data_IF_376199695263
#
_entry.id   IF_376199695263
#
_cell.length_a   1.000
_cell.length_b   1.000
_cell.length_c   1.000
_cell.angle_alpha   90.00
_cell.angle_beta   90.00
_cell.angle_gamma   90.00
#
_symmetry.space_group_name_H-M   'P 1'
#
loop_
_entity.id
_entity.type
_entity.pdbx_description
1 polymer ?
#
# COMPACT_ATOMS: atom_id res chain seq x y z
N UNK A 1 -118.31 -30.67 57.86
CA UNK A 1 -117.98 -29.29 56.86
C UNK A 1 -116.64 -29.71 56.11
N UNK A 2 -116.41 -29.92 55.15
CA UNK A 2 -115.57 -29.23 54.13
C UNK A 2 -113.84 -29.35 54.29
N UNK A 3 -113.01 -29.14 53.75
CA UNK A 3 -113.16 -29.87 52.37
C UNK A 3 -111.87 -30.24 51.75
N UNK A 4 -112.28 -31.00 50.38
CA UNK A 4 -111.11 -31.77 50.11
C UNK A 4 -109.93 -30.42 49.60
N UNK A 5 -108.46 -31.31 49.10
CA UNK A 5 -107.52 -30.06 47.79
C UNK A 5 -106.83 -31.55 47.63
N UNK A 6 -106.52 -31.68 46.59
CA UNK A 6 -105.77 -32.39 45.58
C UNK A 6 -104.11 -32.64 45.78
N UNK A 7 -103.61 -33.88 45.72
CA UNK A 7 -102.13 -33.56 45.41
C UNK A 7 -101.60 -33.40 43.84
N UNK A 8 -101.10 -32.11 43.85
CA UNK A 8 -100.31 -31.69 42.23
C UNK A 8 -99.25 -32.45 42.25
N UNK A 9 -98.93 -33.28 41.66
CA UNK A 9 -98.21 -33.96 40.73
C UNK A 9 -97.04 -33.18 39.76
N UNK A 10 -96.09 -32.49 40.18
CA UNK A 10 -94.88 -31.74 38.87
C UNK A 10 -93.70 -32.34 38.58
N UNK A 11 -93.78 -32.98 37.50
CA UNK A 11 -92.59 -33.48 36.54
C UNK A 11 -91.27 -33.36 36.98
N UNK A 12 -90.90 -34.60 36.96
CA UNK A 12 -89.10 -34.56 37.79
C UNK A 12 -88.42 -34.68 36.48
N UNK A 13 -88.59 -34.95 35.35
CA UNK A 13 -87.97 -34.73 34.04
C UNK A 13 -86.87 -33.84 33.42
N UNK A 14 -86.49 -32.57 34.35
CA UNK A 14 -85.47 -31.95 33.77
C UNK A 14 -84.15 -31.72 34.48
N UNK A 15 -84.08 -32.56 36.04
CA UNK A 15 -82.92 -32.60 36.87
C UNK A 15 -81.62 -33.89 35.67
N UNK A 16 -82.35 -35.16 35.68
CA UNK A 16 -81.33 -35.68 34.30
C UNK A 16 -80.86 -34.77 33.49
N UNK A 17 -80.84 -34.18 32.77
CA UNK A 17 -80.42 -33.41 31.74
C UNK A 17 -79.02 -32.70 32.21
N UNK A 18 -79.66 -31.87 33.87
CA UNK A 18 -78.69 -30.85 34.00
C UNK A 18 -77.52 -31.28 34.87
N UNK A 19 -77.89 -32.48 35.35
CA UNK A 19 -76.37 -33.38 36.21
C UNK A 19 -75.33 -33.82 35.00
N UNK A 20 -75.91 -34.12 34.26
CA UNK A 20 -75.28 -34.53 32.80
C UNK A 20 -74.73 -33.49 32.13
N UNK A 21 -75.04 -32.26 32.36
CA UNK A 21 -74.60 -30.86 31.73
C UNK A 21 -73.52 -30.16 32.53
N UNK A 22 -73.48 -30.66 34.21
CA UNK A 22 -72.95 -30.16 34.84
C UNK A 22 -71.28 -30.78 34.69
N UNK A 23 -71.51 -32.86 35.03
CA UNK A 23 -70.49 -33.18 34.65
C UNK A 23 -69.73 -33.07 33.44
N UNK A 24 -70.27 -32.91 32.23
CA UNK A 24 -69.76 -32.82 31.29
C UNK A 24 -68.34 -31.51 31.21
N UNK A 25 -69.52 -30.29 32.19
CA UNK A 25 -68.64 -29.00 31.86
C UNK A 25 -67.53 -29.39 33.14
N UNK A 26 -67.46 -30.29 34.04
CA UNK A 26 -66.88 -30.45 34.57
C UNK A 26 -65.27 -31.25 34.14
N UNK A 27 -65.67 -31.92 33.75
CA UNK A 27 -64.42 -32.53 32.52
C UNK A 27 -64.59 -31.67 31.23
N UNK A 28 -64.36 -31.10 30.89
CA UNK A 28 -64.36 -30.30 29.88
C UNK A 28 -63.46 -29.35 30.95
N UNK A 29 -63.79 -28.37 31.98
CA UNK A 29 -62.82 -27.47 32.59
C UNK A 29 -61.65 -28.05 32.94
N UNK A 30 -61.51 -29.33 33.70
CA UNK A 30 -60.41 -29.82 33.74
C UNK A 30 -59.65 -30.30 32.96
N UNK A 31 -59.79 -30.76 32.21
CA UNK A 31 -59.56 -31.00 30.30
C UNK A 31 -58.41 -29.55 30.25
N UNK A 32 -59.51 -28.63 30.16
CA UNK A 32 -58.68 -27.38 29.67
C UNK A 32 -57.94 -26.92 30.78
N UNK A 33 -58.25 -26.96 31.89
CA UNK A 33 -56.77 -26.90 32.76
C UNK A 33 -55.50 -28.34 32.69
N UNK A 34 -56.22 -29.45 32.68
CA UNK A 34 -54.90 -30.13 32.58
C UNK A 34 -54.76 -29.42 31.08
N UNK A 35 -54.80 -29.16 29.70
CA UNK A 35 -54.10 -28.73 28.66
C UNK A 35 -53.51 -27.80 28.41
N UNK A 36 -54.42 -26.30 29.52
CA UNK A 36 -53.15 -25.39 29.99
C UNK A 36 -51.79 -25.23 30.45
N UNK A 37 -51.86 -26.51 31.81
CA UNK A 37 -50.76 -26.74 32.39
C UNK A 37 -49.82 -27.36 31.86
N UNK A 38 -49.94 -27.84 30.62
CA UNK A 38 -48.85 -28.60 29.75
C UNK A 38 -48.74 -27.71 29.05
N UNK A 39 -49.21 -26.97 28.36
CA UNK A 39 -48.62 -25.75 27.72
C UNK A 39 -47.53 -24.83 28.17
N UNK A 40 -47.86 -24.76 29.63
CA UNK A 40 -47.09 -23.92 30.09
C UNK A 40 -45.88 -24.59 30.69
N UNK A 41 -45.71 -25.86 30.84
CA UNK A 41 -44.76 -27.01 31.12
C UNK A 41 -43.58 -26.95 29.90
N UNK A 42 -44.27 -27.06 28.60
CA UNK A 42 -44.06 -27.31 27.62
C UNK A 42 -43.54 -25.80 26.95
N UNK A 43 -43.81 -24.36 27.43
CA UNK A 43 -43.58 -23.04 27.37
C UNK A 43 -41.92 -23.44 26.94
N UNK A 44 -42.03 -22.35 25.86
CA UNK A 44 -40.10 -22.30 25.15
C UNK A 44 -40.15 -20.38 24.83
N UNK A 45 -38.78 -20.41 24.90
CA UNK A 45 -38.46 -18.75 24.96
C UNK A 45 -37.43 -18.66 23.88
N UNK A 46 -37.46 -18.06 23.13
CA UNK A 46 -36.41 -17.52 21.67
C UNK A 46 -36.28 -16.00 22.05
N UNK A 47 -34.95 -16.04 22.34
CA UNK A 47 -34.17 -14.96 22.83
C UNK A 47 -33.11 -14.28 21.55
N UNK A 48 -33.83 -13.73 21.12
CA UNK A 48 -32.94 -12.94 19.65
C UNK A 48 -31.67 -11.50 20.01
N UNK A 49 -30.48 -11.89 20.31
CA UNK A 49 -29.97 -10.85 20.57
C UNK A 49 -29.02 -10.46 19.10
N UNK A 50 -29.52 -8.91 18.87
CA UNK A 50 -28.56 -8.23 17.36
C UNK A 50 -27.07 -7.63 18.88
N UNK A 51 -25.84 -8.29 17.94
CA UNK A 51 -24.82 -7.68 18.77
C UNK A 51 -24.15 -6.37 17.79
N UNK A 52 -23.41 -5.73 18.63
CA UNK A 52 -22.36 -4.40 18.11
C UNK A 52 -21.43 -5.05 17.47
N UNK A 53 -21.52 -4.97 16.58
CA UNK A 53 -19.65 -4.71 15.76
C UNK A 53 -18.79 -4.09 16.39
N UNK A 54 -17.93 -4.52 16.81
CA UNK A 54 -16.66 -3.87 17.03
C UNK A 54 -15.70 -4.01 16.66
N UNK A 55 -14.95 -2.45 15.88
CA UNK A 55 -13.98 -2.81 14.96
C UNK A 55 -12.35 -3.13 16.00
N UNK A 56 -11.94 -4.17 15.30
CA UNK A 56 -10.23 -4.85 15.90
C UNK A 56 -9.28 -4.31 15.04
N UNK A 57 -8.10 -3.79 15.70
CA UNK A 57 -6.91 -3.43 14.80
C UNK A 57 -5.86 -4.06 15.44
N UNK A 58 -5.31 -5.64 14.80
CA UNK A 58 -4.36 -6.23 16.17
C UNK A 58 -3.14 -6.54 15.01
N UNK A 59 -1.68 -6.13 15.49
CA UNK A 59 -0.70 -6.62 15.18
C UNK A 59 -0.08 -7.53 15.90
N UNK A 60 0.40 -8.68 14.74
CA UNK A 60 0.63 -10.24 15.17
C UNK A 60 1.87 -10.29 14.72
N UNK A 61 3.06 -10.73 15.31
CA UNK A 61 4.19 -11.37 14.88
C UNK A 61 4.20 -12.96 14.58
N UNK A 62 4.06 -13.42 13.60
CA UNK A 62 3.99 -15.27 13.12
C UNK A 62 4.97 -15.78 13.06
N UNK A 63 5.81 -16.68 14.13
CA UNK A 63 7.22 -17.10 13.18
C UNK A 63 6.60 -18.33 12.66
N UNK A 64 7.45 -18.39 11.77
CA UNK A 64 7.75 -19.17 10.51
C UNK A 64 9.54 -19.95 10.58
N UNK A 65 9.11 -21.30 10.62
CA UNK A 65 10.27 -21.93 10.79
C UNK A 65 10.10 -23.60 9.84
N UNK A 66 11.62 -23.56 9.52
CA UNK A 66 11.52 -24.92 8.82
C UNK A 66 11.37 -26.65 9.67
N UNK A 67 11.34 -25.78 10.86
CA UNK A 67 11.53 -26.90 11.81
C UNK A 67 10.67 -26.90 13.28
N UNK A 68 9.44 -26.44 13.10
CA UNK A 68 8.61 -25.74 13.96
C UNK A 68 8.59 -26.38 15.31
N UNK A 69 8.64 -25.59 16.15
CA UNK A 69 8.69 -26.15 17.73
C UNK A 69 7.45 -25.18 18.32
N UNK A 70 6.39 -26.04 19.02
CA UNK A 70 4.92 -25.19 19.73
C UNK A 70 4.66 -24.84 18.64
N UNK A 71 3.57 -23.30 18.68
CA UNK A 71 3.06 -22.68 17.74
C UNK A 71 3.69 -21.82 16.40
N UNK A 72 4.83 -22.29 15.71
CA UNK A 72 5.63 -22.07 14.56
C UNK A 72 4.91 -22.84 13.96
N UNK A 73 4.97 -21.91 12.33
CA UNK A 73 4.08 -22.10 11.08
C UNK A 73 5.34 -22.83 10.37
N UNK A 74 5.34 -23.99 9.83
CA UNK A 74 6.21 -24.59 8.99
C UNK A 74 6.15 -24.00 7.73
N UNK A 75 7.46 -24.04 7.41
CA UNK A 75 7.94 -22.98 6.31
C UNK A 75 9.44 -22.88 6.26
N UNK A 76 10.18 -22.40 5.19
CA UNK A 76 11.44 -22.16 4.60
C UNK A 76 11.65 -20.65 4.10
N UNK A 77 12.84 -20.62 4.10
CA UNK A 77 13.07 -18.40 4.09
C UNK A 77 14.83 -19.30 3.26
N UNK A 78 14.83 -18.28 1.81
CA UNK A 78 15.69 -17.95 1.46
C UNK A 78 16.00 -16.60 1.03
N UNK A 79 17.14 -16.28 0.54
CA UNK A 79 17.75 -15.59 0.95
C UNK A 79 18.91 -15.99 -0.54
N UNK A 80 18.74 -14.60 -1.53
CA UNK A 80 19.53 -14.38 -2.83
C UNK A 80 19.72 -13.02 -3.19
N UNK A 81 21.50 -13.02 -3.72
CA UNK A 81 21.61 -11.38 -4.12
C UNK A 81 21.80 -11.34 -5.47
N UNK A 82 21.25 -10.58 -6.77
CA UNK A 82 22.16 -10.60 -7.87
C UNK A 82 22.45 -8.88 -7.88
N UNK A 83 23.34 -8.75 -8.73
CA UNK A 83 23.93 -7.73 -9.70
C UNK A 83 23.73 -7.50 -10.55
N UNK A 84 23.47 -6.33 -11.41
CA UNK A 84 23.18 -6.03 -13.03
C UNK A 84 24.22 -4.83 -12.90
N UNK A 85 24.77 -4.49 -14.21
CA UNK A 85 25.14 -3.18 -14.61
C UNK A 85 24.83 -2.57 -16.06
N UNK A 86 24.01 -1.94 -16.55
CA UNK A 86 23.55 -1.76 -17.58
C UNK A 86 23.89 -0.04 -18.17
N UNK A 87 23.95 0.05 -19.32
CA UNK A 87 24.14 1.55 -19.94
C UNK A 87 23.09 2.03 -20.27
N UNK A 88 22.51 3.48 -19.48
CA UNK A 88 21.63 4.34 -20.32
C UNK A 88 21.77 5.15 -20.56
N UNK A 89 20.95 5.23 -22.00
CA UNK A 89 21.27 6.80 -22.56
C UNK A 89 20.49 7.94 -21.99
N UNK A 90 21.54 9.02 -22.19
CA UNK A 90 20.91 10.71 -21.45
C UNK A 90 19.97 10.98 -22.19
N UNK A 91 19.05 11.41 -22.05
CA UNK A 91 18.03 12.53 -22.98
C UNK A 91 17.76 13.22 -22.69
N UNK A 92 17.90 14.41 -21.62
CA UNK A 92 18.05 15.59 -21.02
C UNK A 92 19.09 16.35 -21.85
N UNK A 93 18.84 17.43 -22.66
CA UNK A 93 20.05 18.28 -22.92
C UNK A 93 19.92 19.70 -22.29
N UNK A 94 21.09 20.39 -22.09
CA UNK A 94 20.90 21.17 -21.45
C UNK A 94 22.06 22.46 -22.36
N UNK A 95 21.32 23.30 -23.09
CA UNK A 95 21.90 24.25 -23.29
C UNK A 95 23.38 24.79 -22.73
N UNK A 96 24.46 24.87 -23.05
CA UNK A 96 25.39 25.10 -22.21
C UNK A 96 25.97 26.69 -23.05
N UNK A 97 26.64 27.57 -22.34
CA UNK A 97 27.23 28.74 -23.11
C UNK A 97 28.94 28.67 -23.26
N UNK A 98 28.85 28.64 -24.31
CA UNK A 98 30.42 28.43 -24.97
C UNK A 98 31.05 29.47 -25.87
N UNK A 99 32.53 29.53 -26.14
CA UNK A 99 32.90 30.34 -26.67
C UNK A 99 32.51 30.29 -27.99
N UNK A 100 31.98 31.45 -28.91
CA UNK A 100 31.71 31.38 -30.22
C UNK A 100 33.73 31.41 -30.81
N UNK A 101 33.34 30.39 -31.97
CA UNK A 101 34.66 29.99 -33.03
C UNK A 101 34.71 30.17 -34.29
N UNK A 102 35.23 31.22 -34.96
CA UNK A 102 35.36 31.11 -36.33
C UNK A 102 36.72 31.22 -36.89
N UNK A 103 36.70 31.94 -38.54
CA UNK A 103 37.89 32.16 -39.35
C UNK A 103 37.69 33.50 -39.46
N UNK A 104 38.95 33.83 -39.08
CA UNK A 104 38.98 35.74 -39.88
C UNK A 104 40.41 35.40 -40.78
N UNK A 105 40.09 36.37 -41.81
CA UNK A 105 41.07 36.86 -42.78
C UNK A 105 41.66 37.95 -42.40
N UNK A 106 42.77 37.65 -42.31
CA UNK A 106 43.90 39.03 -41.81
C UNK A 106 44.76 39.53 -42.79
N UNK A 107 44.30 40.77 -43.48
CA UNK A 107 45.42 40.91 -44.61
C UNK A 107 45.79 42.40 -44.00
N UNK A 108 47.40 42.50 -44.41
CA UNK A 108 47.95 43.42 -44.62
C UNK A 108 48.93 44.25 -45.17
N UNK A 109 48.84 45.43 -45.43
CA UNK A 109 49.54 46.49 -46.46
C UNK A 109 51.08 46.46 -45.89
N UNK A 110 51.21 46.26 -45.16
CA UNK A 110 53.29 45.97 -44.42
C UNK A 110 54.09 45.81 -45.30
N UNK A 111 54.91 46.37 -46.08
CA UNK A 111 56.43 45.64 -46.76
C UNK A 111 56.63 44.92 -46.02
N UNK A 112 56.58 44.88 -44.57
CA UNK A 112 57.45 43.87 -43.85
C UNK A 112 55.93 42.24 -43.24
N UNK A 113 56.62 41.15 -42.77
CA UNK A 113 55.82 40.16 -42.26
C UNK A 113 55.90 40.65 -41.15
N UNK A 114 54.87 40.37 -40.22
CA UNK A 114 54.28 40.79 -39.38
C UNK A 114 53.51 39.33 -38.48
N UNK A 115 54.51 39.53 -37.14
CA UNK A 115 53.77 37.94 -36.60
C UNK A 115 52.47 38.88 -35.34
N UNK A 116 51.47 37.54 -35.53
CA UNK A 116 50.03 37.92 -34.45
C UNK A 116 50.54 37.06 -33.84
N UNK A 117 50.68 37.33 -32.30
CA UNK A 117 50.94 36.07 -31.05
C UNK A 117 49.28 35.55 -31.15
N UNK A 118 49.42 34.34 -30.42
CA UNK A 118 48.15 33.62 -30.17
C UNK A 118 47.26 34.66 -28.76
N UNK A 119 46.43 34.83 -28.42
CA UNK A 119 45.46 35.64 -27.78
C UNK A 119 45.51 37.21 -28.11
N UNK A 120 46.33 37.37 -29.25
CA UNK A 120 46.32 38.91 -29.84
C UNK A 120 44.60 39.73 -30.12
N UNK A 121 43.94 40.57 -29.34
CA UNK A 121 42.97 41.09 -29.25
C UNK A 121 42.33 41.41 -30.93
N UNK A 122 41.25 41.17 -30.84
CA UNK A 122 40.34 41.55 -32.27
C UNK A 122 39.35 42.09 -31.41
N UNK A 123 38.64 43.25 -31.59
CA UNK A 123 37.46 43.83 -31.63
C UNK A 123 36.59 44.21 -32.80
N UNK A 124 35.32 44.11 -32.64
CA UNK A 124 34.54 44.26 -33.53
C UNK A 124 33.37 45.38 -33.55
N UNK A 125 33.03 46.34 -34.44
CA UNK A 125 32.79 47.32 -34.48
C UNK A 125 31.62 48.25 -33.02
N UNK A 126 31.19 46.54 -33.46
CA UNK A 126 30.14 46.44 -31.65
C UNK A 126 30.41 46.05 -30.49
N UNK A 127 31.95 46.09 -30.49
CA UNK A 127 32.59 46.38 -29.14
C UNK A 127 32.37 44.75 -28.69
N UNK A 128 32.56 43.83 -29.26
CA UNK A 128 32.56 42.50 -29.05
C UNK A 128 34.45 41.77 -29.06
N UNK A 129 34.75 41.49 -28.39
CA UNK A 129 36.04 40.90 -28.22
C UNK A 129 36.41 39.53 -28.59
N UNK A 130 37.42 39.44 -29.38
CA UNK A 130 37.68 38.03 -29.90
C UNK A 130 38.92 37.82 -29.92
N UNK A 131 39.81 36.56 -29.35
CA UNK A 131 41.28 36.34 -29.70
C UNK A 131 41.55 35.61 -30.55
N UNK A 132 42.75 35.58 -30.99
CA UNK A 132 43.23 34.75 -31.87
C UNK A 132 43.61 33.54 -31.26
N UNK A 133 43.29 31.79 -31.50
CA UNK A 133 43.69 31.11 -30.97
C UNK A 133 45.14 30.87 -31.16
N UNK A 134 45.95 30.86 -32.60
CA UNK A 134 46.92 30.68 -32.83
C UNK A 134 48.27 31.46 -33.03
N UNK A 135 48.93 31.33 -33.35
CA UNK A 135 50.12 32.62 -33.73
C UNK A 135 50.27 32.50 -35.05
N UNK A 136 49.58 33.37 -35.62
CA UNK A 136 49.69 33.60 -37.37
C UNK A 136 50.84 34.51 -37.45
N UNK A 137 51.51 34.22 -38.77
CA UNK A 137 52.30 35.06 -39.40
C UNK A 137 51.87 36.00 -40.51
N UNK A 138 51.48 37.32 -40.83
CA UNK A 138 51.23 38.10 -41.89
C UNK A 138 52.25 38.19 -42.67
N UNK A 139 51.76 37.92 -43.99
CA UNK A 139 53.05 38.07 -45.02
C UNK A 139 53.45 39.29 -45.27
N UNK A 140 54.35 40.18 -45.66
CA UNK A 140 54.31 41.12 -46.61
C UNK A 140 53.35 41.79 -47.60
N UNK A 141 52.78 42.84 -47.84
CA UNK A 141 51.06 42.79 -48.88
C UNK A 141 50.68 41.46 -48.95
N UNK A 142 49.96 41.07 -48.20
CA UNK A 142 49.43 39.53 -48.18
C UNK A 142 48.66 39.00 -46.94
N UNK A 143 47.49 37.85 -46.79
CA UNK A 143 46.63 37.95 -46.76
C UNK A 143 47.06 36.48 -45.39
N UNK A 144 46.82 36.09 -44.97
CA UNK A 144 46.59 34.77 -43.86
C UNK A 144 45.15 34.70 -42.82
N UNK A 145 44.96 33.15 -43.18
CA UNK A 145 43.43 32.84 -42.19
C UNK A 145 44.12 32.31 -40.95
N UNK A 146 43.45 33.05 -39.92
CA UNK A 146 43.20 32.70 -38.48
C UNK A 146 42.02 32.28 -37.53
N UNK A 147 42.21 31.60 -36.58
CA UNK A 147 40.59 30.95 -36.17
C UNK A 147 40.89 32.29 -34.95
N UNK A 148 39.74 33.05 -34.74
CA UNK A 148 39.47 33.81 -33.61
C UNK A 148 38.46 32.89 -32.41
N UNK A 149 38.15 33.45 -31.74
CA UNK A 149 37.46 33.19 -30.52
C UNK A 149 36.95 34.31 -29.53
N UNK A 150 36.27 34.00 -29.06
CA UNK A 150 34.93 35.10 -28.51
C UNK A 150 35.96 35.13 -27.00
N UNK A 151 36.07 36.40 -26.68
CA UNK A 151 36.53 36.09 -25.00
C UNK A 151 35.82 35.60 -23.88
N UNK A 152 34.43 36.06 -24.19
CA UNK A 152 33.33 35.40 -23.15
C UNK A 152 32.59 34.64 -23.70
N UNK A 153 31.89 34.04 -22.83
CA UNK A 153 31.50 32.79 -23.40
C UNK A 153 29.81 33.23 -23.54
N UNK A 154 28.94 32.51 -24.41
CA UNK A 154 27.38 33.07 -24.55
C UNK A 154 27.21 33.20 -25.78
N UNK A 155 25.74 33.77 -26.30
CA UNK A 155 25.24 34.23 -27.33
C UNK A 155 25.62 35.63 -27.68
N UNK A 156 26.54 36.29 -26.87
CA UNK A 156 26.86 37.66 -27.22
C UNK A 156 28.07 37.53 -28.42
N UNK A 157 28.88 36.55 -28.25
CA UNK A 157 30.23 36.09 -28.92
C UNK A 157 29.69 35.69 -30.70
N UNK A 158 28.00 35.21 -30.47
CA UNK A 158 27.41 34.91 -32.01
C UNK A 158 27.69 36.38 -33.09
N UNK A 159 28.71 36.50 -33.96
CA UNK A 159 28.59 37.60 -34.74
C UNK A 159 28.25 36.88 -36.36
N UNK A 160 27.33 37.87 -36.83
CA UNK A 160 27.75 37.82 -38.88
C UNK A 160 28.59 38.08 -38.98
N UNK A 161 28.71 38.39 -40.42
CA UNK A 161 29.89 38.76 -40.86
C UNK A 161 30.17 40.54 -40.93
N UNK A 162 31.36 40.42 -40.40
CA UNK A 162 32.03 41.95 -39.91
C UNK A 162 33.11 42.02 -39.99
N UNK A 163 33.87 43.03 -39.52
CA UNK A 163 35.39 43.27 -39.88
C UNK A 163 35.88 43.76 -38.18
N UNK A 164 37.61 43.57 -38.13
CA UNK A 164 37.58 43.71 -36.48
C UNK A 164 39.31 44.59 -36.68
N UNK A 165 39.42 45.55 -35.66
CA UNK A 165 40.08 46.64 -35.07
C UNK A 165 41.53 45.54 -34.43
N UNK A 166 42.57 45.54 -34.63
CA UNK A 166 43.38 45.25 -33.54
C UNK A 166 44.05 46.40 -32.83
N UNK A 167 43.46 46.28 -31.42
CA UNK A 167 43.73 47.60 -30.51
C UNK A 167 45.34 47.49 -30.51
N UNK A 168 46.17 46.23 -29.98
CA UNK A 168 47.39 45.92 -29.72
C UNK A 168 48.41 46.32 -30.23
N UNK A 169 47.90 46.76 -31.89
CA UNK A 169 48.84 47.64 -32.32
C UNK A 169 48.67 49.15 -32.23
N UNK A 170 49.65 49.61 -32.52
CA UNK A 170 49.72 51.16 -32.44
C UNK A 170 49.17 51.95 -34.01
N UNK A 171 48.38 53.09 -33.54
CA UNK A 171 47.88 53.64 -35.09
C UNK A 171 48.12 53.85 -35.71
N UNK A 172 49.26 54.05 -36.56
CA UNK A 172 50.40 53.49 -37.21
C UNK A 172 50.26 52.62 -38.10
N UNK A 173 50.12 51.85 -37.26
CA UNK A 173 50.72 50.63 -37.84
C UNK A 173 49.44 49.81 -38.38
N UNK A 174 48.39 49.90 -37.48
CA UNK A 174 46.84 49.16 -37.70
C UNK A 174 46.26 50.00 -38.61
N UNK A 175 46.14 51.26 -39.17
CA UNK A 175 45.96 51.38 -40.44
C UNK A 175 45.97 50.25 -41.57
N UNK A 176 47.48 49.70 -42.16
CA UNK A 176 47.65 49.13 -42.70
C UNK A 176 47.39 47.51 -42.56
N UNK A 177 46.26 47.15 -41.25
CA UNK A 177 45.56 45.54 -41.39
C UNK A 177 44.07 46.07 -41.58
N UNK A 178 43.64 45.25 -41.84
CA UNK A 178 42.29 44.62 -42.82
C UNK A 178 42.26 43.27 -41.88
N UNK A 179 41.02 43.05 -41.25
CA UNK A 179 40.51 42.23 -39.99
C UNK A 179 39.02 41.62 -40.56
N UNK A 180 38.88 40.84 -41.68
CA UNK A 180 37.25 40.57 -42.06
C UNK A 180 36.93 39.02 -40.70
N UNK A 181 35.86 38.32 -41.07
CA UNK A 181 35.45 37.39 -41.29
C UNK A 181 35.42 36.56 -42.64
N UNK A 182 35.67 35.53 -42.33
CA UNK A 182 35.83 34.43 -43.62
C UNK A 182 33.49 33.85 -43.38
N UNK A 183 33.33 33.47 -42.29
CA UNK A 183 31.85 33.40 -42.55
C UNK A 183 31.52 34.13 -40.95
N UNK A 184 29.86 33.87 -40.42
CA UNK A 184 29.50 34.14 -39.46
C UNK A 184 30.74 32.96 -38.20
N UNK A 185 30.88 33.98 -37.35
CA UNK A 185 31.65 33.54 -35.50
C UNK A 185 30.15 33.07 -34.93
N UNK A 186 30.07 31.45 -34.70
CA UNK A 186 29.01 30.99 -34.37
C UNK A 186 29.66 29.88 -33.00
N UNK A 187 28.65 29.48 -32.31
CA UNK A 187 28.99 28.80 -30.94
C UNK A 187 28.88 29.07 -29.61
N UNK A 188 28.41 30.22 -29.50
CA UNK A 188 28.08 31.03 -28.24
C UNK A 188 27.47 30.22 -27.54
N UNK A 189 26.53 29.27 -27.85
CA UNK A 189 25.98 28.07 -27.48
C UNK A 189 25.71 26.41 -27.48
N UNK A 190 26.14 25.60 -27.06
CA UNK A 190 26.31 24.36 -26.67
C UNK A 190 25.16 23.53 -26.48
N UNK A 191 24.32 22.64 -27.11
CA UNK A 191 23.44 21.89 -26.52
C UNK A 191 24.34 20.52 -25.76
N UNK A 192 24.32 20.26 -24.93
CA UNK A 192 24.80 18.76 -24.51
C UNK A 192 23.96 18.29 -23.22
N UNK A 193 24.63 16.97 -23.21
CA UNK A 193 23.91 16.12 -22.77
C UNK A 193 24.27 16.01 -21.32
N UNK A 194 23.20 15.69 -20.13
CA UNK A 194 23.86 15.94 -19.05
C UNK A 194 23.01 15.25 -18.33
N UNK A 195 23.44 13.94 -17.21
CA UNK A 195 22.90 13.41 -15.98
C UNK A 195 21.92 13.93 -15.14
N UNK A 196 20.42 13.79 -15.91
CA UNK A 196 20.11 14.21 -14.21
C UNK A 196 19.25 13.55 -13.21
N UNK A 197 18.85 13.61 -11.76
CA UNK A 197 18.51 12.74 -10.86
C UNK A 197 17.16 12.06 -11.11
N UNK A 198 16.19 12.79 -11.87
CA UNK A 198 15.18 11.75 -12.67
C UNK A 198 15.32 10.83 -13.38
N UNK A 199 16.20 10.56 -14.22
CA UNK A 199 16.64 10.00 -15.17
C UNK A 199 17.61 8.96 -14.43
N UNK A 200 18.86 8.83 -13.47
CA UNK A 200 19.11 8.10 -12.54
C UNK A 200 17.87 7.97 -11.78
N UNK A 201 17.02 8.28 -11.30
CA UNK A 201 16.16 7.40 -10.42
C UNK A 201 15.01 6.64 -11.21
N UNK A 202 14.91 6.98 -12.50
CA UNK A 202 13.85 6.32 -13.65
C UNK A 202 14.47 4.68 -13.91
N UNK A 203 16.05 5.27 -14.14
CA UNK A 203 17.07 3.98 -14.52
C UNK A 203 17.13 3.00 -13.17
N UNK A 204 17.28 3.24 -11.83
CA UNK A 204 17.22 2.56 -10.61
C UNK A 204 15.88 1.92 -10.63
N UNK A 205 15.00 2.32 -10.62
CA UNK A 205 13.30 1.82 -10.46
C UNK A 205 13.16 0.65 -11.88
N UNK A 206 13.50 1.03 -13.02
CA UNK A 206 13.97 -0.20 -13.93
C UNK A 206 14.36 -1.45 -13.87
N UNK A 207 15.85 -1.05 -13.31
CA UNK A 207 16.92 -2.28 -12.94
C UNK A 207 16.45 -2.80 -11.55
N UNK A 208 15.58 -2.14 -10.70
CA UNK A 208 15.51 -2.68 -9.72
C UNK A 208 14.17 -3.62 -9.81
N UNK A 209 13.26 -3.11 -10.98
CA UNK A 209 11.65 -3.75 -10.62
C UNK A 209 12.24 -4.83 -11.38
N UNK A 210 13.15 -5.16 -12.85
CA UNK A 210 13.37 -6.01 -13.27
C UNK A 210 14.64 -7.37 -12.70
N UNK A 211 15.42 -6.79 -11.95
CA UNK A 211 15.98 -7.53 -10.64
C UNK A 211 14.88 -8.34 -10.01
N UNK A 212 13.82 -7.79 -9.22
CA UNK A 212 13.15 -8.36 -8.22
C UNK A 212 12.07 -9.41 -8.92
N UNK A 213 11.64 -9.41 -10.12
CA UNK A 213 11.14 -10.17 -11.03
C UNK A 213 11.64 -11.25 -11.06
N UNK A 214 12.89 -11.25 -11.74
CA UNK A 214 14.20 -12.99 -11.48
C UNK A 214 14.23 -13.03 -10.33
N UNK A 215 14.35 -12.62 -9.48
CA UNK A 215 15.22 -12.71 -7.80
C UNK A 215 13.37 -13.48 -7.25
N UNK A 216 12.28 -12.95 -7.66
CA UNK A 216 11.51 -13.49 -7.07
C UNK A 216 11.08 -14.94 -8.13
N UNK A 217 11.59 -14.89 -9.13
CA UNK A 217 11.63 -16.17 -9.52
C UNK A 217 12.45 -17.37 -9.42
N UNK A 218 13.81 -16.56 -9.30
CA UNK A 218 14.84 -17.62 -8.49
C UNK A 218 14.66 -18.26 -7.25
N UNK A 219 13.79 -17.33 -6.32
CA UNK A 219 13.63 -17.59 -4.90
C UNK A 219 12.73 -18.65 -4.72
N UNK A 220 11.57 -18.74 -5.63
CA UNK A 220 10.46 -19.56 -6.30
C UNK A 220 11.18 -20.92 -6.58
N UNK A 221 12.59 -20.94 -7.56
CA UNK A 221 12.88 -21.92 -8.20
C UNK A 221 14.10 -22.38 -6.82
N UNK A 222 14.48 -22.39 -6.39
CA UNK A 222 14.80 -22.60 -5.34
C UNK A 222 14.16 -23.55 -3.91
N UNK A 223 13.18 -22.38 -3.82
CA UNK A 223 12.08 -23.42 -2.84
C UNK A 223 11.80 -24.93 -3.50
N UNK A 224 11.34 -24.85 -4.94
CA UNK A 224 11.10 -25.96 -5.22
C UNK A 224 12.39 -27.12 -5.47
N UNK A 225 13.09 -26.59 -5.28
CA UNK A 225 14.42 -27.55 -5.50
C UNK A 225 14.79 -28.41 -4.32
N UNK A 226 14.55 -27.28 -3.24
CA UNK A 226 14.59 -28.48 -1.82
C UNK A 226 13.27 -28.96 -1.50
N UNK A 227 12.53 -29.52 -2.24
CA UNK A 227 11.23 -30.09 -2.35
C UNK A 227 10.07 -29.37 -1.42
N UNK A 228 10.22 -28.04 -1.08
CA UNK A 228 8.92 -27.24 -0.52
C UNK A 228 8.14 -26.73 -1.85
N UNK A 229 6.69 -27.31 -1.12
CA UNK A 229 5.38 -26.71 -1.88
C UNK A 229 4.43 -25.96 -1.44
N UNK A 230 5.45 -24.69 -1.28
CA UNK A 230 4.52 -23.69 -0.28
C UNK A 230 2.98 -23.02 -0.99
N UNK A 231 1.74 -23.05 -0.12
CA UNK A 231 0.89 -22.33 -0.98
C UNK A 231 0.80 -20.71 -0.59
N UNK A 232 1.33 -20.05 0.47
CA UNK A 232 1.52 -19.40 1.00
C UNK A 232 3.18 -18.74 0.92
N UNK A 233 3.37 -17.10 0.03
CA UNK A 233 4.60 -16.82 -0.12
C UNK A 233 5.01 -15.22 -0.12
N UNK A 234 6.13 -15.04 0.82
CA UNK A 234 6.31 -13.27 0.97
C UNK A 234 7.56 -13.33 0.43
N UNK A 235 7.33 -12.19 0.06
CA UNK A 235 8.85 -11.62 -0.20
C UNK A 235 9.30 -9.88 0.03
N UNK A 236 10.24 -9.45 0.28
CA UNK A 236 11.55 -8.80 0.38
C UNK A 236 12.14 -8.54 -0.12
N UNK A 237 12.58 -6.93 -0.64
CA UNK A 237 13.81 -7.02 -1.93
C UNK A 237 13.89 -5.39 -1.12
N UNK A 238 15.98 -5.47 -1.03
CA UNK A 238 16.50 -4.45 -0.71
C UNK A 238 17.89 -4.09 -1.20
N UNK A 239 17.93 -2.50 -1.47
CA UNK A 239 18.66 -2.57 -2.36
C UNK A 239 19.90 -2.47 -1.53
N UNK A 240 20.90 -3.46 -1.84
CA UNK A 240 22.29 -3.27 -1.02
C UNK A 240 23.40 -2.58 -1.61
N UNK A 241 23.76 -2.10 -2.64
CA UNK A 241 24.45 -1.38 -3.66
C UNK A 241 24.16 -0.50 -4.53
N UNK A 242 24.53 0.49 -4.53
CA UNK A 242 24.24 0.88 -6.35
C UNK A 242 25.66 1.89 -6.30
N UNK A 243 26.05 2.09 -7.68
CA UNK A 243 26.95 2.78 -8.20
C UNK A 243 26.86 2.86 -9.60
N UNK A 244 26.38 4.73 -10.00
CA UNK A 244 26.92 4.96 -11.25
C UNK A 244 28.53 5.31 -11.30
N UNK A 245 28.81 5.35 -12.42
CA UNK A 245 30.03 5.61 -13.05
C UNK A 245 29.91 7.20 -13.30
N UNK A 246 28.88 7.95 -13.33
CA UNK A 246 28.75 9.31 -13.77
C UNK A 246 27.92 10.18 -12.53
N UNK A 247 28.16 11.56 -12.55
CA UNK A 247 27.63 12.18 -11.52
C UNK A 247 26.49 13.31 -11.30
N UNK A 248 25.69 13.92 -11.31
CA UNK A 248 24.34 14.28 -11.44
C UNK A 248 24.81 15.85 -11.83
N UNK A 249 24.60 15.83 -13.13
CA UNK A 249 24.92 17.28 -14.38
C UNK A 249 26.59 16.95 -14.85
N UNK A 250 27.06 15.99 -14.90
CA UNK A 250 27.89 15.59 -15.49
C UNK A 250 27.78 15.44 -17.02
N UNK A 251 28.66 15.96 -17.99
CA UNK A 251 28.56 16.21 -19.15
C UNK A 251 28.52 14.99 -19.79
N UNK A 252 27.89 13.78 -20.35
CA UNK A 252 27.45 12.47 -21.26
C UNK A 252 26.85 11.99 -21.89
N UNK A 253 26.61 11.61 -23.22
CA UNK A 253 25.65 10.87 -23.74
C UNK A 253 24.99 9.34 -23.05
N UNK A 254 25.63 8.81 -22.03
CA UNK A 254 25.56 7.67 -21.67
C UNK A 254 25.92 7.53 -20.01
N UNK A 255 25.22 6.63 -19.70
CA UNK A 255 26.03 6.27 -18.07
C UNK A 255 25.79 5.08 -17.62
N UNK A 256 26.89 4.31 -16.54
CA UNK A 256 26.37 2.69 -16.38
C UNK A 256 25.96 2.97 -14.96
N UNK A 257 24.73 1.94 -14.83
CA UNK A 257 24.46 2.05 -13.56
C UNK A 257 24.65 0.71 -13.02
N UNK A 258 24.86 0.25 -11.75
CA UNK A 258 25.02 -0.92 -11.11
C UNK A 258 24.09 -0.90 -10.28
N UNK A 259 23.60 -1.78 -10.00
CA UNK A 259 22.81 -1.91 -8.87
C UNK A 259 22.43 -3.74 -8.14
N UNK A 260 23.15 -3.62 -7.05
CA UNK A 260 22.60 -4.71 -6.95
C UNK A 260 21.43 -4.94 -5.54
N UNK A 261 20.66 -6.01 -5.40
CA UNK A 261 19.63 -6.32 -4.77
C UNK A 261 19.77 -7.43 -4.13
N UNK A 262 19.61 -7.25 -3.22
CA UNK A 262 19.01 -8.95 -2.12
C UNK A 262 17.54 -8.85 -2.12
N UNK A 263 16.93 -9.99 -2.60
CA UNK A 263 15.81 -10.73 -2.66
C UNK A 263 15.97 -11.68 -1.15
N UNK A 264 14.78 -11.49 -0.51
CA UNK A 264 14.38 -12.36 0.80
C UNK A 264 13.08 -13.06 0.46
N UNK A 265 12.75 -14.12 0.40
CA UNK A 265 11.78 -14.99 0.35
C UNK A 265 11.54 -16.02 1.06
N UNK A 266 10.10 -15.63 1.68
CA UNK A 266 9.62 -16.86 2.85
C UNK A 266 8.24 -17.20 2.32
N UNK A 267 8.29 -18.54 2.41
CA UNK A 267 7.35 -19.48 1.84
C UNK A 267 6.77 -20.51 2.94
N UNK A 268 5.59 -20.89 3.06
CA UNK A 268 4.67 -21.30 4.17
C UNK A 268 3.70 -22.37 3.50
N UNK A 269 3.26 -23.12 4.88
CA UNK A 269 1.75 -23.31 4.41
C UNK A 269 0.91 -22.35 4.72
N UNK A 270 0.03 -21.89 3.68
CA UNK A 270 -0.78 -20.98 4.21
C UNK A 270 -2.52 -21.04 5.14
N UNK A 271 -2.13 -22.49 5.03
CA UNK A 271 -3.89 -23.43 5.96
C UNK A 271 -2.86 -23.34 7.51
N UNK A 272 -1.75 -23.13 7.61
CA UNK A 272 -1.37 -23.28 9.21
C UNK A 272 -0.99 -22.07 9.52
N UNK A 273 -1.15 -20.97 8.20
CA UNK A 273 -0.59 -19.59 9.10
C UNK A 273 -1.82 -18.59 8.91
N UNK A 274 -2.86 -19.16 8.75
CA UNK A 274 -4.08 -18.21 8.94
C UNK A 274 -4.89 -18.91 9.84
N UNK A 275 -4.74 -20.53 10.16
CA UNK A 275 -4.99 -21.02 11.72
C UNK A 275 -4.06 -20.49 12.97
N UNK A 276 -2.89 -19.82 12.60
CA UNK A 276 -2.01 -19.84 13.52
C UNK A 276 -2.87 -17.63 14.11
N UNK A 277 -2.80 -17.16 12.72
CA UNK A 277 -3.35 -15.67 12.99
C UNK A 277 -4.09 -15.96 13.80
N UNK A 278 -5.62 -16.51 13.77
CA UNK A 278 -6.83 -16.43 13.81
C UNK A 278 -6.69 -17.02 15.33
N UNK A 279 -5.66 -17.68 16.09
CA UNK A 279 -5.62 -18.26 17.27
C UNK A 279 -5.17 -17.17 18.35
N UNK A 280 -3.93 -16.84 17.49
CA UNK A 280 -3.29 -15.53 18.30
C UNK A 280 -4.33 -14.07 18.41
N UNK A 281 -5.28 -14.08 16.79
CA UNK A 281 -6.28 -13.00 17.23
C UNK A 281 -7.62 -13.53 18.45
N UNK A 282 -7.73 -14.69 18.25
CA UNK A 282 -8.66 -14.93 19.47
C UNK A 282 -7.97 -15.46 20.67
N UNK A 283 -6.87 -15.12 21.05
CA UNK A 283 -6.74 -15.12 22.18
C UNK A 283 -6.45 -13.89 23.06
N UNK A 284 -6.14 -12.57 22.21
CA UNK A 284 -6.42 -11.26 22.13
C UNK A 284 -7.71 -10.53 22.19
N UNK A 285 -8.70 -11.42 22.27
CA UNK A 285 -10.13 -10.92 22.16
C UNK A 285 -10.21 -10.87 23.99
N UNK A 286 -11.24 -9.45 23.66
CA UNK A 286 -11.79 -9.60 25.39
C UNK A 286 -12.58 -10.88 25.65
N UNK A 287 -12.91 -11.44 27.01
CA UNK A 287 -13.64 -12.15 27.19
C UNK A 287 -15.07 -12.53 27.15
N UNK A 288 -15.98 -13.03 26.18
CA UNK A 288 -17.33 -12.92 26.12
C UNK A 288 -17.21 -12.80 24.60
N UNK A 289 -16.23 -12.63 23.67
CA UNK A 289 -16.49 -11.91 22.42
C UNK A 289 -15.94 -13.02 21.27
N UNK A 290 -16.32 -12.92 19.99
CA UNK A 290 -15.63 -13.69 18.65
C UNK A 290 -15.50 -12.96 17.83
N UNK A 291 -15.03 -13.32 17.33
CA UNK A 291 -14.61 -12.93 15.95
C UNK A 291 -15.71 -13.32 14.84
N UNK A 292 -16.19 -11.81 14.31
CA UNK A 292 -17.40 -12.09 13.54
C UNK A 292 -16.99 -12.26 11.95
N UNK A 293 -15.79 -11.26 11.97
CA UNK A 293 -15.33 -11.38 10.28
C UNK A 293 -13.58 -10.81 10.53
N UNK A 294 -12.79 -11.65 9.69
CA UNK A 294 -11.55 -11.25 9.13
C UNK A 294 -11.41 -10.00 7.94
N UNK A 295 -11.42 -9.16 8.06
CA UNK A 295 -10.94 -8.46 6.79
C UNK A 295 -9.71 -8.98 6.42
N UNK A 296 -9.62 -10.06 5.42
CA UNK A 296 -8.24 -10.69 4.99
C UNK A 296 -7.78 -9.19 3.46
N UNK A 297 -8.78 -8.43 2.69
CA UNK A 297 -8.27 -7.42 2.06
C UNK A 297 -7.95 -6.21 2.78
N UNK A 298 -7.53 -6.11 3.76
CA UNK A 298 -7.01 -4.88 4.46
C UNK A 298 -6.05 -5.31 5.47
N UNK A 299 -5.76 -7.09 5.33
CA UNK A 299 -4.60 -7.58 5.94
C UNK A 299 -3.48 -7.13 5.34
N UNK A 300 -2.61 -6.50 6.25
CA UNK A 300 -0.98 -6.07 5.72
C UNK A 300 0.13 -7.34 6.37
N UNK A 301 0.83 -7.99 5.27
CA UNK A 301 1.98 -8.97 5.68
C UNK A 301 3.28 -9.09 5.07
N UNK A 302 4.14 -8.07 6.21
CA UNK A 302 5.33 -8.20 5.67
C UNK A 302 6.49 -8.58 6.65
N UNK A 303 7.49 -9.33 6.37
CA UNK A 303 8.17 -9.87 6.33
C UNK A 303 9.43 -8.73 7.38
N UNK A 304 9.46 -9.12 8.75
CA UNK A 304 10.41 -8.32 9.62
C UNK A 304 11.75 -8.51 10.08
N UNK A 305 11.54 -9.80 10.24
CA UNK A 305 13.03 -10.59 10.08
C UNK A 305 12.85 -12.06 9.56
N UNK A 306 14.44 -12.07 9.11
CA UNK A 306 14.54 -13.56 8.71
C UNK A 306 16.38 -13.61 9.47
N UNK A 307 16.18 -15.14 10.37
CA UNK A 307 17.28 -15.90 10.43
C UNK A 307 17.65 -16.68 9.71
N UNK A 308 18.63 -16.62 8.48
CA UNK A 308 18.91 -17.99 8.04
C UNK A 308 19.76 -19.12 8.45
N UNK A 309 20.85 -18.62 9.76
CA UNK A 309 21.21 -19.86 9.97
C UNK A 309 20.10 -20.51 10.56
N UNK A 310 19.11 -20.18 11.81
CA UNK A 310 18.26 -20.85 12.51
C UNK A 310 17.18 -21.18 11.61
N UNK A 311 17.15 -20.95 10.09
CA UNK A 311 15.86 -21.09 9.30
C UNK A 311 14.39 -20.94 9.59
N UNK A 312 14.41 -19.62 10.02
CA UNK A 312 13.42 -19.02 10.92
C UNK A 312 12.97 -17.43 10.41
N UNK A 313 11.94 -17.10 10.11
CA UNK A 313 11.42 -15.83 9.63
C UNK A 313 10.08 -15.10 10.98
N UNK A 314 10.26 -14.25 11.25
CA UNK A 314 8.88 -13.53 11.53
C UNK A 314 8.43 -12.64 10.76
N UNK A 315 7.01 -12.75 10.52
CA UNK A 315 6.14 -12.18 9.45
C UNK A 315 5.09 -11.47 10.35
N UNK A 316 5.10 -10.09 10.42
CA UNK A 316 4.37 -9.41 10.97
C UNK A 316 2.81 -9.23 10.15
N UNK A 317 1.76 -9.16 10.83
CA UNK A 317 0.34 -9.29 10.40
C UNK A 317 0.12 -7.92 10.91
N UNK A 318 -0.64 -7.32 9.83
CA UNK A 318 -1.86 -6.18 10.50
C UNK A 318 -2.92 -6.60 10.10
N UNK A 319 -3.55 -6.98 11.17
CA UNK A 319 -5.10 -7.83 11.09
C UNK A 319 -6.32 -6.54 11.23
N UNK A 320 -7.14 -6.27 10.63
CA UNK A 320 -8.51 -5.30 10.89
C UNK A 320 -9.73 -6.15 10.16
N UNK A 321 -10.41 -6.23 11.82
CA UNK A 321 -11.90 -7.48 11.52
C UNK A 321 -12.66 -6.50 12.29
N UNK A 322 -13.58 -7.48 12.94
CA UNK A 322 -14.99 -7.57 13.61
C UNK A 322 -15.01 -8.47 14.50
N UNK A 323 -15.19 -8.19 15.93
CA UNK A 323 -15.57 -8.86 16.91
C UNK A 323 -17.68 -8.32 17.26
N UNK A 324 -18.03 -9.70 17.62
CA UNK A 324 -19.49 -9.41 18.32
C UNK A 324 -19.26 -10.29 19.63
N UNK A 325 -20.40 -10.05 20.17
CA UNK A 325 -20.31 -10.93 21.76
C UNK A 325 -20.80 -12.09 21.08
N UNK A 326 -20.20 -12.89 21.99
CA UNK A 326 -20.42 -14.56 21.90
C UNK A 326 -21.61 -14.98 22.75
N UNK A 327 -22.08 -15.93 22.22
CA UNK A 327 -23.24 -16.53 22.85
C UNK A 327 -23.00 -17.11 24.15
N UNK A 328 -21.88 -17.17 24.75
CA UNK A 328 -21.98 -17.93 25.46
C UNK A 328 -20.85 -16.75 26.80
N UNK A 329 -21.01 -15.32 26.51
CA UNK A 329 -20.82 -14.00 27.64
C UNK A 329 -21.85 -14.40 28.62
N UNK A 330 -21.06 -14.10 29.71
CA UNK A 330 -21.39 -14.54 30.95
C UNK A 330 -22.76 -13.42 31.37
N UNK A 331 -22.82 -11.97 30.43
CA UNK A 331 -24.07 -11.60 30.05
C UNK A 331 -25.42 -12.42 29.97
N UNK A 332 -25.38 -12.91 28.70
CA UNK A 332 -26.73 -13.92 28.40
C UNK A 332 -26.73 -15.33 28.65
N UNK A 333 -26.22 -15.39 29.78
CA UNK A 333 -26.87 -16.40 30.79
C UNK A 333 -27.88 -16.85 30.74
N UNK A 334 -28.92 -18.18 30.12
CA UNK A 334 -30.48 -18.28 30.37
C UNK A 334 -30.83 -18.13 31.57
N UNK A 335 -29.81 -18.53 32.42
CA UNK A 335 -30.28 -18.64 34.33
C UNK A 335 -30.62 -17.01 34.39
N UNK A 336 -30.17 -15.97 34.28
CA UNK A 336 -30.48 -14.80 34.82
C UNK A 336 -31.68 -13.99 33.90
N UNK A 337 -32.21 -14.78 32.93
CA UNK A 337 -33.43 -14.69 32.20
C UNK A 337 -34.21 -15.25 32.65
N UNK A 338 -34.39 -16.89 33.47
CA UNK A 338 -35.69 -17.60 33.95
C UNK A 338 -36.86 -16.77 34.97
N UNK A 339 -38.19 -16.91 33.86
CA UNK A 339 -38.83 -16.77 35.04
C UNK A 339 -39.72 -14.74 34.99
N UNK A 340 -38.00 -14.19 34.22
CA UNK A 340 -38.68 -12.89 34.00
C UNK A 340 -39.08 -12.43 32.96
N UNK A 341 -40.19 -10.92 33.23
CA UNK A 341 -41.18 -10.89 31.94
C UNK A 341 -40.51 -10.47 30.35
N UNK A 342 -41.06 -10.23 29.10
CA UNK A 342 -40.60 -10.36 28.15
C UNK A 342 -39.86 -9.06 27.74
N UNK A 343 -40.43 -7.89 28.73
CA UNK A 343 -39.96 -6.32 28.52
C UNK A 343 -38.77 -6.29 29.34
N UNK A 344 -38.72 -7.07 30.37
CA UNK A 344 -37.55 -7.04 31.52
C UNK A 344 -36.39 -7.64 30.91
N UNK A 345 -36.37 -8.67 30.27
CA UNK A 345 -35.69 -9.46 29.74
C UNK A 345 -34.94 -8.59 28.57
N UNK A 346 -36.20 -7.98 27.80
CA UNK A 346 -35.12 -7.01 26.86
C UNK A 346 -34.49 -6.05 27.48
N UNK A 347 -35.02 -5.56 28.18
CA UNK A 347 -34.38 -3.79 28.95
C UNK A 347 -33.19 -4.68 29.59
N UNK A 348 -32.73 -5.58 30.79
CA UNK A 348 -31.72 -5.98 31.03
C UNK A 348 -30.93 -6.24 29.49
N UNK A 349 -31.02 -7.19 28.43
CA UNK A 349 -29.87 -7.65 27.39
C UNK A 349 -29.76 -6.04 26.69
N UNK A 350 -30.56 -5.35 26.28
CA UNK A 350 -30.09 -3.87 26.11
C UNK A 350 -29.20 -3.04 26.66
N UNK A 351 -29.39 -3.25 28.00
CA UNK A 351 -28.29 -2.89 29.25
C UNK A 351 -27.35 -3.54 28.78
N UNK A 352 -27.16 -4.65 28.51
CA UNK A 352 -25.68 -5.10 27.79
C UNK A 352 -24.61 -4.58 27.02
N UNK A 353 -23.29 -3.90 27.50
CA UNK A 353 -22.47 -3.63 26.46
C UNK A 353 -22.03 -4.27 25.18
N UNK A 354 -21.99 -4.51 24.63
CA UNK A 354 -22.09 -4.76 23.16
C UNK A 354 -23.39 -5.22 22.51
N UNK A 355 -24.16 -5.21 23.07
CA UNK A 355 -26.20 -5.18 22.37
C UNK A 355 -26.86 -4.41 21.90
N UNK A 356 -26.92 -4.33 20.51
CA UNK A 356 -27.76 -3.34 19.98
C UNK A 356 -29.31 -3.46 19.92
N UNK A 357 -29.57 -4.21 20.16
CA UNK A 357 -30.93 -4.87 20.10
C UNK A 357 -31.40 -6.30 20.95
N UNK A 358 -32.58 -6.41 21.39
CA UNK A 358 -32.44 -7.52 21.84
C UNK A 358 -34.39 -8.12 21.82
N UNK A 359 -34.44 -8.82 20.94
CA UNK A 359 -36.22 -9.57 20.93
C UNK A 359 -36.21 -11.26 21.55
N UNK A 360 -37.47 -11.19 21.96
CA UNK A 360 -38.08 -11.95 22.56
C UNK A 360 -39.15 -12.65 22.10
N UNK A 361 -39.78 -14.06 21.21
CA UNK A 361 -40.07 -14.60 21.20
C UNK A 361 -40.84 -16.02 22.58
N UNK A 362 -41.93 -15.89 22.84
CA UNK A 362 -42.52 -16.93 23.41
C UNK A 362 -43.42 -17.66 22.53
N UNK A 363 -43.48 -19.15 22.57
CA UNK A 363 -44.54 -20.20 22.74
C UNK A 363 -45.14 -20.96 23.59
N UNK A 364 -45.98 -20.68 24.14
CA UNK A 364 -47.52 -20.50 23.35
C UNK A 364 -47.14 -18.48 23.35
N UNK A 365 -47.58 -17.59 22.43
CA UNK A 365 -47.61 -16.45 22.60
C UNK A 365 -47.92 -15.53 23.75
N UNK A 366 -48.76 -16.25 24.05
CA UNK A 366 -50.13 -15.68 24.90
C UNK A 366 -49.22 -15.62 26.30
N UNK A 367 -48.15 -16.15 26.74
CA UNK A 367 -47.18 -15.79 27.85
C UNK A 367 -46.75 -14.39 27.93
N UNK A 368 -46.63 -13.98 29.05
CA UNK A 368 -45.83 -12.53 29.36
C UNK A 368 -44.60 -13.12 29.78
N UNK A 369 -44.17 -13.97 30.00
CA UNK A 369 -42.95 -14.44 31.10
C UNK A 369 -42.11 -15.74 30.23
N UNK A 370 -40.69 -15.40 30.69
CA UNK A 370 -40.06 -16.69 30.42
C UNK A 370 -40.16 -18.03 30.78
N UNK A 371 -40.12 -19.03 30.53
CA UNK A 371 -40.44 -20.54 31.15
C UNK A 371 -39.17 -20.23 32.58
N UNK A 372 -39.60 -21.22 33.54
CA UNK A 372 -38.67 -21.02 34.54
C UNK A 372 -37.95 -22.38 34.74
N UNK A 373 -37.20 -22.62 33.57
CA UNK A 373 -36.52 -23.95 33.32
C UNK A 373 -35.26 -23.28 32.13
N UNK A 374 -34.13 -22.80 32.50
CA UNK A 374 -32.97 -22.51 32.02
C UNK A 374 -32.81 -22.99 30.50
N UNK A 375 -33.15 -24.83 30.35
CA UNK A 375 -33.37 -25.26 29.21
C UNK A 375 -34.23 -24.90 27.98
N UNK A 376 -35.19 -24.27 28.28
CA UNK A 376 -36.45 -23.93 27.62
C UNK A 376 -36.17 -22.72 26.85
N UNK A 377 -35.15 -21.75 27.63
CA UNK A 377 -34.27 -20.27 26.84
C UNK A 377 -33.50 -20.93 25.72
N UNK A 378 -34.02 -20.61 24.32
CA UNK A 378 -32.41 -20.77 23.38
C UNK A 378 -32.19 -18.88 23.11
N UNK A 379 -30.74 -19.00 23.35
CA UNK A 379 -30.04 -17.98 22.56
C UNK A 379 -29.48 -17.74 21.41
N UNK A 380 -29.72 -16.73 20.50
CA UNK A 380 -29.12 -16.94 19.70
C UNK A 380 -28.46 -15.34 19.06
N UNK A 381 -27.04 -15.37 18.94
CA UNK A 381 -27.03 -14.48 18.84
C UNK A 381 -26.42 -13.89 17.46
N UNK A 382 -26.95 -12.93 16.73
CA UNK A 382 -26.88 -12.61 15.51
C UNK A 382 -26.06 -11.05 14.94
#
# INVERSE_FOLDING_TARGET
MIQVSEPKQNCSARHWRTNRLIAFVFVVVTAAIAVFSLLIVFSRATVVVLSKQRDIESELIVDIASSPTGDEVPGSVYKISRSATESFPVSSSVTVETRAEGRVRIVSELSRAQTLVASTRLVTPDGVQFRLKDTVVVPAFGSVEGVAVSDESGPSGDVGETTFTIPGLNEGTRQFFSVETVGSLMGGRKETYMVTAAELSKAEDEMVGRLSSELTSALRGQARDDGSRPDGELFSFDVTKRLADTEIGEETESFNLSVTVEGKGVFFDRSAFDGSVNRMLTARLLFGRELATVNVDTSRTEIEKIDLIGRRANVRVTVQGASILSAEAAGLDPEKLVGVTSTAAVQYLEGLDGVSSASVSLCPFWLRRLPNVAEHIMIEVR
#
